data_IF_724488192745
#
_entry.id   IF_724488192745
#
_cell.length_a   1.000
_cell.length_b   1.000
_cell.length_c   1.000
_cell.angle_alpha   90.00
_cell.angle_beta   90.00
_cell.angle_gamma   90.00
#
_symmetry.space_group_name_H-M   'P 1'
#
loop_
_entity.id
_entity.type
_entity.pdbx_description
1 polymer ?
#
# COMPACT_ATOMS: atom_id res chain seq x y z
N UNK A 1 10.91 -1.36 1.68
CA UNK A 1 10.62 -2.66 2.20
C UNK A 1 11.52 -3.21 3.53
N UNK A 2 10.77 -4.18 4.52
CA UNK A 2 11.37 -4.43 5.54
C UNK A 2 12.01 -5.34 5.91
N UNK A 3 12.06 -6.17 7.29
CA UNK A 3 13.12 -6.86 6.99
C UNK A 3 12.67 -8.40 6.74
N UNK A 4 11.60 -8.87 6.45
CA UNK A 4 11.21 -10.01 5.80
C UNK A 4 11.01 -10.06 4.34
N UNK A 5 11.33 -8.52 4.12
CA UNK A 5 11.31 -8.73 2.37
C UNK A 5 9.92 -8.00 1.93
N UNK A 6 8.88 -7.71 2.82
CA UNK A 6 7.35 -7.33 2.58
C UNK A 6 7.63 -5.96 2.39
N UNK A 7 6.97 -5.43 1.75
CA UNK A 7 6.57 -3.80 0.95
C UNK A 7 5.87 -3.31 2.07
N UNK A 8 6.18 -3.40 3.21
CA UNK A 8 5.69 -2.90 4.36
C UNK A 8 6.88 -1.78 4.90
N UNK A 9 5.96 -0.44 5.77
CA UNK A 9 7.04 0.73 6.28
C UNK A 9 7.24 -0.04 7.31
N UNK A 10 8.31 0.10 8.08
CA UNK A 10 8.89 -0.38 9.56
C UNK A 10 9.55 1.41 10.07
N UNK A 11 9.01 1.72 10.73
CA UNK A 11 9.28 2.48 11.78
C UNK A 11 9.90 4.23 11.14
N UNK A 12 9.69 5.13 11.99
CA UNK A 12 10.14 6.11 11.09
C UNK A 12 8.85 7.15 11.32
N UNK A 13 9.78 8.69 11.46
CA UNK A 13 8.54 9.98 11.67
C UNK A 13 7.85 10.70 10.33
N UNK A 14 6.78 10.10 10.62
CA UNK A 14 5.91 10.42 9.22
C UNK A 14 4.54 11.62 9.52
N UNK A 15 4.93 12.14 10.84
CA UNK A 15 4.15 13.31 11.67
C UNK A 15 2.96 13.08 11.92
N UNK A 16 2.70 12.03 12.45
CA UNK A 16 1.51 11.37 13.40
C UNK A 16 2.18 10.66 14.91
N UNK A 17 3.36 10.93 15.21
CA UNK A 17 4.16 10.25 16.48
C UNK A 17 3.20 9.84 17.57
N UNK A 18 2.30 11.03 18.10
CA UNK A 18 1.70 10.39 19.12
C UNK A 18 0.28 10.10 19.53
N UNK A 19 0.14 9.45 18.44
CA UNK A 19 -1.39 8.86 18.07
C UNK A 19 -1.95 7.47 18.25
N UNK A 20 -0.83 6.98 19.32
CA UNK A 20 -0.63 5.48 19.65
C UNK A 20 -0.24 5.50 20.97
N UNK A 21 0.20 4.05 21.68
CA UNK A 21 0.71 3.86 22.57
C UNK A 21 2.08 4.38 22.81
N UNK A 22 2.48 4.65 21.92
CA UNK A 22 4.30 4.70 22.00
C UNK A 22 4.55 6.25 21.02
N UNK A 23 5.71 6.46 21.27
CA UNK A 23 6.35 7.81 20.72
C UNK A 23 7.12 7.35 19.42
N UNK A 24 6.23 7.29 18.33
CA UNK A 24 7.13 6.87 17.20
C UNK A 24 8.28 7.29 16.32
N UNK A 25 8.59 8.62 17.57
CA UNK A 25 9.87 9.79 16.79
C UNK A 25 11.09 9.04 17.60
N UNK A 26 10.69 8.30 19.01
CA UNK A 26 11.42 7.63 19.93
C UNK A 26 11.68 6.36 19.80
N UNK A 27 12.64 5.51 20.54
CA UNK A 27 13.28 4.32 20.40
C UNK A 27 12.02 3.86 21.30
N UNK A 28 11.28 2.42 21.23
CA UNK A 28 10.31 1.86 21.69
C UNK A 28 10.78 1.57 23.04
N UNK A 29 10.05 1.66 23.78
CA UNK A 29 10.26 1.41 25.27
C UNK A 29 10.28 -0.50 25.82
N UNK A 30 9.77 -1.26 24.29
CA UNK A 30 10.08 -2.43 24.47
C UNK A 30 11.25 -2.86 22.81
N UNK A 31 11.51 -4.35 23.21
CA UNK A 31 13.03 -4.36 21.85
C UNK A 31 11.44 -5.19 21.02
N UNK A 32 11.95 -4.96 19.89
CA UNK A 32 11.06 -4.76 18.80
C UNK A 32 10.83 -3.53 17.99
N UNK A 33 10.26 -3.93 16.87
CA UNK A 33 9.69 -2.74 15.77
C UNK A 33 8.16 -3.06 15.17
N UNK A 34 7.99 -1.87 14.79
CA UNK A 34 6.85 -1.06 14.43
C UNK A 34 6.29 -1.39 12.95
N UNK A 35 5.52 -2.38 12.16
CA UNK A 35 4.96 -2.04 10.94
C UNK A 35 3.64 -0.98 10.94
N UNK A 36 4.09 -0.30 9.97
CA UNK A 36 2.87 1.01 10.20
C UNK A 36 1.84 1.22 8.77
N UNK A 37 0.77 1.18 9.77
CA UNK A 37 -0.55 1.62 8.58
C UNK A 37 -0.33 2.30 7.97
N UNK A 38 0.02 3.52 8.28
CA UNK A 38 0.29 5.13 7.84
C UNK A 38 1.29 5.22 7.13
N UNK A 39 2.54 4.50 7.14
CA UNK A 39 3.80 4.85 6.72
C UNK A 39 3.95 4.26 5.50
N UNK A 40 2.96 2.85 5.24
CA UNK A 40 2.47 1.84 4.46
C UNK A 40 1.88 2.61 3.32
N UNK A 41 1.03 3.21 3.98
CA UNK A 41 -0.35 3.55 2.93
C UNK A 41 0.32 4.91 2.17
N UNK A 42 1.08 5.83 2.80
CA UNK A 42 1.67 6.87 2.14
C UNK A 42 2.85 6.74 0.90
N UNK A 43 2.99 5.22 1.14
CA UNK A 43 4.01 4.77 0.11
C UNK A 43 3.18 4.40 -0.84
N UNK A 44 2.26 3.73 -0.60
CA UNK A 44 0.75 3.49 -1.95
C UNK A 44 0.35 4.38 -2.81
N UNK A 45 -0.18 5.41 -1.74
CA UNK A 45 -0.13 6.89 -2.13
C UNK A 45 0.66 7.25 -3.17
N UNK A 46 1.87 7.67 -2.84
CA UNK A 46 3.00 8.22 -3.40
C UNK A 46 3.43 7.45 -5.15
N UNK A 47 2.89 5.79 -4.57
CA UNK A 47 3.33 5.13 -5.95
C UNK A 47 2.22 5.57 -6.93
N UNK A 48 0.82 5.73 -6.44
CA UNK A 48 -0.25 6.16 -7.22
C UNK A 48 -0.23 7.46 -7.56
N UNK A 49 0.30 8.67 -6.76
CA UNK A 49 0.73 9.93 -7.57
C UNK A 49 1.66 9.71 -8.43
N UNK A 50 2.84 9.15 -8.06
CA UNK A 50 3.88 8.73 -9.62
C UNK A 50 3.70 8.17 -11.04
N UNK A 51 1.96 7.34 -10.49
CA UNK A 51 1.67 6.86 -11.52
C UNK A 51 0.69 7.90 -12.55
N UNK A 52 0.16 8.52 -11.97
CA UNK A 52 -0.81 9.44 -12.91
C UNK A 52 0.25 10.63 -13.41
N UNK A 53 1.40 10.98 -12.91
CA UNK A 53 2.18 11.82 -13.16
C UNK A 53 2.94 11.57 -14.36
N UNK A 54 3.47 9.95 -14.29
CA UNK A 54 3.93 8.91 -15.54
C UNK A 54 2.66 8.91 -16.57
N UNK A 55 1.64 8.72 -16.50
CA UNK A 55 0.95 9.01 -17.32
C UNK A 55 -0.01 10.32 -18.39
N UNK A 56 0.31 11.06 -16.88
CA UNK A 56 0.02 12.60 -17.71
C UNK A 56 1.53 12.88 -18.53
N UNK A 57 2.37 12.56 -18.42
CA UNK A 57 3.90 12.55 -19.24
C UNK A 57 3.96 11.44 -20.58
N UNK A 58 2.96 10.35 -20.80
CA UNK A 58 2.98 9.49 -21.56
C UNK A 58 2.56 10.17 -22.90
N UNK A 59 1.48 11.22 -22.63
CA UNK A 59 0.97 11.64 -23.87
C UNK A 59 1.98 12.54 -24.78
N UNK A 60 3.06 13.08 -24.16
CA UNK A 60 4.58 13.69 -24.97
C UNK A 60 4.99 12.62 -25.21
N UNK A 61 5.69 11.57 -24.34
CA UNK A 61 7.09 10.55 -24.75
C UNK A 61 6.22 8.80 -23.84
N UNK A 62 5.83 8.13 -24.86
CA UNK A 62 5.48 6.91 -24.66
C UNK A 62 6.30 5.84 -23.42
N UNK A 63 7.79 6.40 -23.78
CA UNK A 63 8.49 5.43 -22.31
C UNK A 63 7.80 5.78 -21.12
N UNK A 64 6.85 6.69 -20.68
CA UNK A 64 6.69 6.97 -19.34
C UNK A 64 5.31 5.81 -19.06
N UNK A 65 5.17 5.12 -20.38
CA UNK A 65 4.03 4.33 -19.75
C UNK A 65 4.58 3.01 -19.22
N UNK A 66 5.55 2.75 -19.63
CA UNK A 66 6.63 1.61 -18.79
C UNK A 66 6.84 2.37 -17.21
N UNK A 67 6.61 3.19 -16.84
CA UNK A 67 6.77 3.87 -15.82
C UNK A 67 5.83 4.12 -14.86
N UNK A 68 4.71 4.23 -15.78
CA UNK A 68 3.24 4.49 -15.22
C UNK A 68 3.00 2.89 -14.80
N UNK A 69 3.20 1.67 -15.68
CA UNK A 69 3.19 -0.21 -15.06
C UNK A 69 3.81 -0.11 -13.61
N UNK A 70 5.25 0.45 -13.81
CA UNK A 70 6.18 0.20 -13.11
C UNK A 70 5.39 0.41 -11.56
N UNK A 71 5.06 2.07 -11.46
CA UNK A 71 4.42 2.55 -10.28
C UNK A 71 2.97 1.94 -9.92
N UNK A 72 2.71 1.36 -10.89
CA UNK A 72 1.26 0.49 -10.59
C UNK A 72 1.32 -0.73 -9.87
N UNK A 73 2.51 -1.61 -10.78
CA UNK A 73 2.98 -2.87 -9.40
C UNK A 73 3.25 -2.44 -7.88
N UNK A 74 4.63 -1.45 -8.03
CA UNK A 74 4.45 -0.77 -6.54
C UNK A 74 3.32 -0.91 -5.84
N UNK A 75 2.36 0.01 -6.13
CA UNK A 75 1.05 0.04 -5.35
C UNK A 75 0.56 -1.22 -5.33
N UNK A 76 0.20 -2.33 -6.27
CA UNK A 76 -0.64 -3.38 -5.89
C UNK A 76 0.05 -4.76 -4.99
N UNK A 77 1.88 -4.40 -4.74
CA UNK A 77 2.68 -4.98 -3.79
C UNK A 77 2.36 -4.41 -2.74
N UNK A 78 2.27 -3.21 -2.59
CA UNK A 78 2.23 -2.71 -0.90
C UNK A 78 0.95 -2.78 -0.67
N UNK A 79 -0.30 -3.12 -1.65
CA UNK A 79 -1.77 -2.98 -1.03
C UNK A 79 -1.65 -4.13 -0.60
N UNK A 80 -1.24 -5.14 -1.45
CA UNK A 80 -1.35 -6.93 -1.09
C UNK A 80 -0.07 -7.24 0.43
N UNK A 81 0.67 -5.86 0.52
CA UNK A 81 1.34 -6.57 2.15
C UNK A 81 0.59 -5.87 3.24
N UNK A 82 0.02 -4.70 3.17
CA UNK A 82 -1.06 -4.19 4.10
C UNK A 82 -2.15 -5.33 4.32
N UNK A 83 -3.18 -6.10 2.99
CA UNK A 83 -4.14 -7.24 3.33
C UNK A 83 -3.07 -8.60 4.03
N UNK A 84 -2.27 -8.38 3.53
CA UNK A 84 -1.55 -10.19 4.22
C UNK A 84 -0.25 -9.67 4.44
N UNK A 85 0.08 -9.25 5.69
CA UNK A 85 1.80 -9.37 6.15
C UNK A 85 2.52 -10.55 6.25
N UNK A 86 3.44 -11.00 5.80
CA UNK A 86 4.56 -11.78 5.20
C UNK A 86 3.90 -13.24 5.26
N UNK A 87 4.24 -13.59 4.33
CA UNK A 87 3.59 -14.78 3.30
C UNK A 87 3.70 -16.31 4.45
N UNK A 88 3.83 -16.11 5.31
CA UNK A 88 3.15 -17.34 6.60
C UNK A 88 2.57 -16.64 7.48
N UNK A 89 1.84 -17.02 8.40
CA UNK A 89 0.60 -16.87 9.06
C UNK A 89 1.00 -15.71 9.96
N UNK A 90 1.45 -14.54 9.56
CA UNK A 90 1.50 -13.03 9.97
C UNK A 90 0.17 -12.37 10.44
N UNK A 91 0.19 -11.71 11.10
CA UNK A 91 -1.11 -10.30 11.36
C UNK A 91 -1.05 -9.40 10.40
N UNK A 92 -1.70 -9.40 9.32
CA UNK A 92 -2.00 -8.38 8.80
C UNK A 92 -2.20 -7.49 9.36
N UNK A 93 -1.72 -5.71 8.47
CA UNK A 93 -2.65 -4.40 9.10
C UNK A 93 -3.57 -4.15 9.28
N UNK A 94 -4.36 -5.29 8.23
CA UNK A 94 -5.53 -4.90 7.95
C UNK A 94 -6.34 -6.10 8.87
N UNK A 95 -7.10 -5.58 10.42
CA UNK A 95 -8.43 -6.25 10.78
C UNK A 95 -9.72 -6.11 10.48
N UNK A 96 -9.99 -7.59 10.06
CA UNK A 96 -11.20 -8.11 9.23
C UNK A 96 -12.44 -7.92 10.51
N UNK A 97 -11.73 -8.58 11.75
CA UNK A 97 -12.99 -8.00 12.68
C UNK A 97 -13.53 -6.96 13.04
N UNK A 98 -12.50 -6.28 13.18
CA UNK A 98 -12.64 -4.27 13.20
C UNK A 98 -13.00 -3.41 12.18
N UNK A 99 -12.84 -4.14 10.74
CA UNK A 99 -12.81 -3.43 9.70
C UNK A 99 -12.12 -2.13 9.57
N UNK A 100 -10.52 -2.37 10.45
CA UNK A 100 -9.99 -1.12 9.89
C UNK A 100 -8.37 -1.46 9.87
N UNK A 101 -7.84 -0.85 9.92
CA UNK A 101 -6.00 -0.80 9.71
C UNK A 101 -5.56 -0.50 11.00
N UNK A 102 -4.28 -1.65 11.65
CA UNK A 102 -3.92 -0.64 12.56
C UNK A 102 -2.34 -1.52 12.68
N UNK A 103 -1.34 -0.28 13.12
CA UNK A 103 -0.09 -1.20 13.57
C UNK A 103 0.30 -2.16 14.30
N UNK A 104 1.39 -2.70 13.67
CA UNK A 104 1.20 -4.00 14.08
C UNK A 104 3.03 -4.12 15.07
N UNK A 105 2.91 -4.88 15.99
CA UNK A 105 4.43 -4.44 17.21
C UNK A 105 4.77 -6.16 16.86
N UNK A 106 5.58 -6.30 16.45
CA UNK A 106 6.63 -7.62 16.39
C UNK A 106 7.42 -7.36 17.51
N UNK A 107 7.58 -8.85 18.32
CA UNK A 107 8.71 -8.51 20.02
C UNK A 107 9.26 -9.72 19.30
N UNK A 108 10.89 -9.84 20.19
CA UNK A 108 11.95 -10.79 19.73
C UNK A 108 11.62 -11.90 19.52
N UNK A 109 10.77 -12.52 20.45
CA UNK A 109 10.06 -14.00 20.86
C UNK A 109 9.06 -14.03 19.20
N UNK A 110 8.99 -13.85 18.48
CA UNK A 110 8.22 -13.73 16.87
C UNK A 110 6.27 -13.83 17.37
N UNK A 111 6.36 -13.09 18.42
CA UNK A 111 4.89 -12.74 18.71
C UNK A 111 4.54 -11.02 17.62
N UNK A 112 3.48 -11.28 17.09
CA UNK A 112 2.90 -10.09 16.78
C UNK A 112 1.46 -9.95 17.78
N UNK A 113 1.68 -8.60 18.05
CA UNK A 113 0.62 -7.78 18.33
C UNK A 113 0.06 -6.40 18.03
N UNK A 114 -1.09 -6.49 17.24
CA UNK A 114 -2.03 -5.19 16.72
C UNK A 114 -2.08 -4.34 17.87
N UNK A 115 -1.81 -3.02 17.48
CA UNK A 115 -2.27 -2.07 18.23
C UNK A 115 -3.57 -1.28 17.98
N UNK A 116 -4.15 -1.54 18.88
CA UNK A 116 -5.92 -1.84 18.54
C UNK A 116 -6.14 -0.24 18.84
N UNK A 117 -5.60 0.94 18.24
CA UNK A 117 -5.74 2.15 18.92
C UNK A 117 -6.79 2.70 17.15
N UNK A 118 -7.89 3.19 17.49
CA UNK A 118 -8.77 3.86 16.35
C UNK A 118 -8.28 5.35 16.51
N UNK A 119 -6.78 5.64 15.57
CA UNK A 119 -7.28 6.95 15.53
C UNK A 119 -6.77 7.24 13.74
N UNK A 120 -6.40 8.15 13.41
CA UNK A 120 -6.06 8.61 12.19
C UNK A 120 -5.00 7.60 10.99
N UNK A 121 -4.10 7.47 11.86
CA UNK A 121 -3.07 6.18 11.01
C UNK A 121 -4.00 5.02 10.86
N UNK A 122 -4.75 4.89 11.01
CA UNK A 122 -5.99 3.63 10.22
C UNK A 122 -7.01 4.09 9.29
N UNK A 123 -6.74 5.41 9.22
CA UNK A 123 -7.30 6.06 8.35
C UNK A 123 -6.93 6.26 6.82
N UNK A 124 -5.03 6.55 7.11
CA UNK A 124 -4.82 7.37 5.77
C UNK A 124 -4.98 6.11 4.58
N UNK A 125 -4.29 4.98 4.49
CA UNK A 125 -4.80 4.12 3.40
C UNK A 125 -6.45 4.20 2.77
N UNK A 126 -7.34 5.03 3.20
CA UNK A 126 -8.31 5.52 2.84
C UNK A 126 -7.45 6.49 1.65
N UNK A 127 -6.18 7.25 1.59
CA UNK A 127 -6.20 8.46 0.34
C UNK A 127 -4.98 7.97 -0.22
N UNK A 128 -4.89 6.27 -0.37
CA UNK A 128 -4.53 5.58 -1.26
C UNK A 128 -5.66 5.35 -2.52
N UNK A 129 -6.06 6.22 -3.14
CA UNK A 129 -6.82 6.13 -4.39
C UNK A 129 -6.30 6.66 -5.90
N UNK A 130 -7.10 6.37 -6.72
CA UNK A 130 -6.56 7.16 -7.82
C UNK A 130 -7.59 6.59 -9.13
N UNK A 131 -8.25 8.04 -10.04
CA UNK A 131 -8.90 7.57 -10.56
C UNK A 131 -8.60 7.74 -12.19
N UNK A 132 -8.60 6.09 -13.20
CA UNK A 132 -7.77 5.94 -14.11
C UNK A 132 -9.72 6.17 -15.28
N UNK A 133 -9.47 6.96 -16.00
CA UNK A 133 -10.52 7.88 -17.08
C UNK A 133 -10.33 6.44 -18.80
N UNK A 134 -11.30 5.85 -18.65
CA UNK A 134 -11.42 5.20 -19.99
C UNK A 134 -10.72 5.75 -21.20
N UNK A 135 -11.03 7.21 -21.32
CA UNK A 135 -10.52 7.65 -22.63
C UNK A 135 -9.09 8.06 -22.45
N UNK A 136 -8.13 8.18 -20.96
CA UNK A 136 -6.82 7.86 -20.80
C UNK A 136 -6.18 6.72 -21.29
N UNK A 137 -6.91 5.33 -20.82
CA UNK A 137 -6.56 4.03 -21.22
C UNK A 137 -6.51 3.93 -22.62
N UNK A 138 -7.30 4.38 -23.46
CA UNK A 138 -7.49 4.55 -24.71
C UNK A 138 -5.91 4.64 -25.40
N UNK A 139 -6.00 5.88 -25.05
CA UNK A 139 -4.81 6.66 -26.08
C UNK A 139 -3.27 6.08 -25.00
N UNK A 140 -3.23 5.03 -24.24
CA UNK A 140 -1.73 4.57 -23.51
C UNK A 140 -2.30 2.99 -23.10
N UNK A 141 -1.96 2.69 -24.98
CA UNK A 141 -2.12 0.87 -24.81
C UNK A 141 -1.12 -0.11 -24.18
N UNK A 142 -0.19 0.47 -24.13
CA UNK A 142 0.96 -0.25 -23.63
C UNK A 142 0.51 -0.66 -21.63
N UNK A 143 0.34 0.64 -21.48
CA UNK A 143 0.45 0.65 -19.96
C UNK A 143 -1.69 -0.26 -19.74
N UNK A 144 -2.74 -0.06 -20.94
CA UNK A 144 -3.19 -0.79 -20.47
C UNK A 144 -3.25 -2.50 -20.61
N UNK A 145 -3.03 -2.68 -21.59
CA UNK A 145 -2.46 -4.03 -21.48
C UNK A 145 -1.69 -4.38 -20.52
N UNK A 146 -0.76 -4.01 -19.88
CA UNK A 146 -0.14 -4.83 -18.69
C UNK A 146 -1.05 -4.58 -17.46
N UNK A 147 -1.93 -3.06 -17.57
CA UNK A 147 -2.91 -3.29 -16.06
C UNK A 147 -3.63 -4.55 -16.39
N UNK A 148 -4.61 -4.88 -17.54
CA UNK A 148 -5.59 -5.93 -17.88
C UNK A 148 -4.13 -7.26 -17.54
N UNK A 149 -3.43 -7.39 -17.75
CA UNK A 149 -2.58 -8.57 -17.50
C UNK A 149 -2.33 -8.78 -16.36
N UNK A 150 -2.18 -7.45 -15.22
CA UNK A 150 -2.11 -7.86 -13.75
C UNK A 150 -3.35 -8.30 -13.13
N UNK A 151 -4.31 -7.99 -13.35
CA UNK A 151 -5.79 -8.33 -13.23
C UNK A 151 -5.65 -9.60 -13.89
N UNK A 152 -6.14 -10.22 -14.87
CA UNK A 152 -5.98 -11.49 -15.45
C UNK A 152 -4.96 -12.31 -14.66
N UNK A 153 -3.81 -11.92 -14.64
CA UNK A 153 -2.62 -13.25 -14.28
C UNK A 153 -1.94 -13.06 -12.98
N UNK A 154 -2.53 -11.97 -12.46
CA UNK A 154 -1.87 -11.52 -10.44
C UNK A 154 -3.07 -11.46 -9.68
N UNK A 155 -3.92 -12.55 -9.90
CA UNK A 155 -5.53 -12.15 -8.45
C UNK A 155 -4.83 -12.12 -7.36
N UNK A 156 -3.97 -12.56 -7.18
CA UNK A 156 -2.84 -13.00 -5.62
C UNK A 156 -2.70 -11.25 -4.97
N UNK A 157 -2.76 -10.10 -6.21
CA UNK A 157 -2.54 -8.67 -5.75
C UNK A 157 -3.13 -7.76 -6.13
N UNK A 158 -4.32 -8.32 -7.49
CA UNK A 158 -5.56 -7.37 -8.15
C UNK A 158 -7.12 -7.61 -6.88
N UNK A 159 -7.35 -8.56 -5.91
CA UNK A 159 -8.26 -9.06 -5.36
C UNK A 159 -9.22 -7.94 -4.45
N UNK A 160 -8.25 -6.76 -4.19
CA UNK A 160 -8.93 -5.36 -3.23
C UNK A 160 -8.70 -4.22 -4.86
N UNK A 161 -8.41 -4.25 -5.82
CA UNK A 161 -8.97 -3.58 -6.91
C UNK A 161 -10.18 -3.86 -7.45
N UNK A 162 -10.88 -2.64 -7.41
CA UNK A 162 -12.52 -2.55 -7.71
C UNK A 162 -12.56 -2.69 -10.05
N UNK A 163 -13.64 -3.35 -10.08
CA UNK A 163 -14.23 -4.17 -11.05
C UNK A 163 -13.93 -3.13 -11.94
N UNK A 164 -13.31 -3.21 -13.12
CA UNK A 164 -13.06 -1.57 -14.01
C UNK A 164 -14.50 -1.99 -15.38
N UNK A 165 -15.41 -3.25 -15.34
CA UNK A 165 -15.92 -3.08 -15.94
C UNK A 165 -17.48 -2.66 -15.20
N UNK A 166 -17.74 -2.23 -14.13
CA UNK A 166 -18.53 -1.32 -13.58
C UNK A 166 -18.47 0.12 -13.27
N UNK A 167 -19.59 1.03 -13.90
CA UNK A 167 -19.02 2.23 -13.67
C UNK A 167 -19.67 2.63 -12.02
N UNK A 168 -18.60 3.38 -11.56
CA UNK A 168 -18.96 4.13 -10.46
C UNK A 168 -20.30 4.50 -10.03
#
# INVERSE_FOLDING_TARGET
VDRAGDNVFEGGFLGLDNVGPFDRSSALPVQGYIEQADGTSWMAMYSLNMMAIALELADGNPAYEDMASKFWEHFLNISKAMSHCGGQEGQALWNEEDGFFYDVLHLPDARQVPIKVRSMVGLIPLFAVETLEPERLERLPAFKRRLEWFIEHRPDLSAGVASMDTPG
#
